data_IF_276516447398
#
_entry.id   IF_276516447398
#
_cell.length_a   1.000
_cell.length_b   1.000
_cell.length_c   1.000
_cell.angle_alpha   90.00
_cell.angle_beta   90.00
_cell.angle_gamma   90.00
#
_symmetry.space_group_name_H-M   'P 1'
#
loop_
_entity.id
_entity.type
_entity.pdbx_description
1 polymer ?
#
# COMPACT_ATOMS: atom_id res chain seq x y z
N UNK A 1 -9.22 40.74 -14.65
CA UNK A 1 -8.90 39.73 -14.96
C UNK A 1 -8.75 38.44 -13.39
N UNK A 2 -9.31 37.65 -13.74
CA UNK A 2 -9.37 36.05 -13.15
C UNK A 2 -8.19 35.26 -12.72
N UNK A 3 -7.51 34.68 -11.46
CA UNK A 3 -6.78 34.47 -11.40
C UNK A 3 -7.05 32.48 -11.84
N UNK A 4 -5.53 32.23 -12.24
CA UNK A 4 -5.92 31.11 -12.64
C UNK A 4 -6.36 29.93 -11.38
N UNK A 5 -7.58 29.06 -11.08
CA UNK A 5 -8.29 28.55 -10.19
C UNK A 5 -6.82 26.77 -10.74
N UNK A 6 -5.64 26.83 -10.03
CA UNK A 6 -4.97 25.98 -10.18
C UNK A 6 -5.75 24.52 -9.28
N UNK A 7 -6.01 23.62 -10.24
CA UNK A 7 -5.97 22.71 -9.06
C UNK A 7 -5.10 21.91 -8.47
N UNK A 8 -5.00 22.15 -6.71
CA UNK A 8 -3.79 21.28 -6.36
C UNK A 8 -4.00 20.00 -6.63
N UNK A 9 -3.22 19.52 -7.57
CA UNK A 9 -2.82 17.54 -7.57
C UNK A 9 -2.32 17.58 -6.23
N UNK A 10 -3.71 16.81 -5.11
CA UNK A 10 -3.48 16.11 -3.93
C UNK A 10 -2.48 15.01 -4.06
N UNK A 11 -1.38 15.81 -3.54
CA UNK A 11 -0.38 14.48 -3.55
C UNK A 11 -0.76 13.82 -1.94
N UNK A 12 -2.03 13.24 -2.34
CA UNK A 12 -2.47 12.25 -1.17
C UNK A 12 -0.83 11.45 -0.71
N UNK A 13 -1.00 11.78 0.32
CA UNK A 13 0.46 10.27 1.47
C UNK A 13 -0.32 9.44 1.45
N UNK A 14 -0.32 8.48 0.73
CA UNK A 14 -0.62 6.74 1.40
C UNK A 14 0.18 6.46 2.58
N UNK A 15 -0.64 6.67 3.97
CA UNK A 15 -0.14 6.20 5.18
C UNK A 15 0.10 4.77 4.59
N UNK A 16 1.32 4.34 4.58
CA UNK A 16 1.54 2.62 5.04
C UNK A 16 1.80 2.18 6.46
N UNK A 17 0.78 0.81 6.39
CA UNK A 17 1.56 0.68 7.76
C UNK A 17 2.71 0.13 8.67
N UNK A 18 2.97 0.46 9.48
CA UNK A 18 4.50 0.51 9.88
C UNK A 18 5.33 -0.52 9.87
N UNK A 19 4.56 -1.65 10.21
CA UNK A 19 5.12 -3.17 9.60
C UNK A 19 5.51 -3.16 8.54
N UNK A 20 4.82 -2.81 7.25
CA UNK A 20 4.73 -3.11 6.25
C UNK A 20 6.11 -2.62 5.76
N UNK A 21 6.36 -0.88 6.43
CA UNK A 21 6.91 0.22 6.05
C UNK A 21 8.31 -0.84 6.45
N UNK A 22 8.85 -0.84 7.62
CA UNK A 22 9.93 -1.50 8.17
C UNK A 22 10.65 -2.98 7.07
N UNK A 23 9.38 -3.83 7.01
CA UNK A 23 9.27 -4.90 5.87
C UNK A 23 10.12 -3.94 4.74
N UNK A 24 9.55 -3.37 3.73
CA UNK A 24 10.08 -2.66 2.53
C UNK A 24 10.89 -1.95 3.16
N UNK A 25 11.45 -1.82 4.18
CA UNK A 25 12.79 -0.98 3.99
C UNK A 25 14.45 -1.99 4.18
N UNK A 26 13.93 -3.26 5.15
CA UNK A 26 15.13 -4.20 5.09
C UNK A 26 14.92 -5.20 3.60
N UNK A 27 14.22 -5.22 2.79
CA UNK A 27 14.12 -5.27 1.66
C UNK A 27 15.49 -4.25 0.86
N UNK A 28 15.01 -3.01 0.74
CA UNK A 28 15.85 -2.10 0.43
C UNK A 28 17.03 -2.02 1.05
N UNK A 29 17.80 -2.40 2.30
CA UNK A 29 19.02 -2.37 2.43
C UNK A 29 19.61 -3.97 2.17
N UNK A 30 18.81 -5.07 1.89
CA UNK A 30 19.84 -6.12 1.42
C UNK A 30 19.81 -5.70 0.02
N UNK A 31 19.32 -4.95 -0.88
CA UNK A 31 19.18 -4.78 -1.92
C UNK A 31 20.39 -3.73 -2.19
N UNK A 32 20.93 -2.63 -1.23
CA UNK A 32 21.94 -1.38 -1.27
C UNK A 32 23.02 -2.28 -0.93
N UNK A 33 23.10 -3.35 -0.45
CA UNK A 33 24.26 -4.34 0.09
C UNK A 33 25.26 -4.87 -1.67
N UNK A 34 24.19 -5.23 -2.76
CA UNK A 34 24.11 -6.09 -3.66
C UNK A 34 24.37 -5.26 -4.68
N UNK A 35 23.62 -3.87 -5.05
CA UNK A 35 23.32 -2.92 -6.23
C UNK A 35 23.55 -1.49 -5.52
N UNK A 36 24.36 -1.16 -4.48
CA UNK A 36 24.54 0.10 -4.14
C UNK A 36 23.84 0.77 -4.28
N UNK A 37 24.25 2.34 -5.99
CA UNK A 37 23.02 2.94 -5.53
C UNK A 37 22.18 2.55 -6.83
N UNK A 38 21.97 1.46 -7.23
CA UNK A 38 20.71 1.29 -7.90
C UNK A 38 20.04 -0.10 -7.27
N UNK A 39 19.85 0.28 -5.57
CA UNK A 39 19.09 -0.46 -5.31
C UNK A 39 17.37 0.50 -5.69
N UNK A 40 16.66 -0.41 -5.30
CA UNK A 40 15.34 0.21 -5.74
C UNK A 40 14.87 0.73 -4.27
N UNK A 41 13.79 2.55 -4.51
CA UNK A 41 13.52 3.29 -3.12
C UNK A 41 12.60 1.78 -3.03
N UNK A 42 11.99 2.94 -1.63
CA UNK A 42 11.12 2.09 -0.78
C UNK A 42 9.93 2.36 -1.94
N UNK A 43 9.58 3.47 -2.57
CA UNK A 43 8.63 3.93 -2.79
C UNK A 43 8.82 3.73 -4.44
N UNK A 44 9.54 3.07 -5.33
CA UNK A 44 9.61 1.88 -6.48
C UNK A 44 8.91 1.17 -6.43
N UNK A 45 9.40 -0.07 -4.90
CA UNK A 45 8.23 -1.15 -4.40
C UNK A 45 6.85 -0.98 -4.70
N UNK A 46 6.96 0.18 -3.89
CA UNK A 46 5.71 0.59 -3.79
C UNK A 46 4.89 0.35 -4.77
N UNK A 47 5.28 1.19 -5.79
CA UNK A 47 4.48 1.86 -7.42
C UNK A 47 4.50 0.54 -8.31
N UNK A 48 5.76 -0.72 -7.78
CA UNK A 48 5.53 -2.09 -8.94
C UNK A 48 4.34 -2.53 -7.98
N UNK A 49 4.17 -2.40 -6.73
CA UNK A 49 3.09 -3.36 -6.14
C UNK A 49 2.06 -3.16 -6.52
N UNK A 50 1.47 -1.82 -6.57
CA UNK A 50 0.56 -1.40 -6.99
C UNK A 50 0.13 -1.19 -8.40
N UNK A 51 1.00 -1.62 -9.54
CA UNK A 51 0.70 -1.10 -10.91
C UNK A 51 -0.10 -3.03 -10.72
N UNK A 52 0.83 -3.88 -10.31
CA UNK A 52 0.85 -5.54 -10.05
C UNK A 52 -0.67 -5.45 -9.75
N UNK A 53 -0.87 -4.95 -8.62
CA UNK A 53 -2.71 -4.98 -7.81
C UNK A 53 -3.73 -4.39 -9.31
N UNK A 54 -3.01 -3.29 -9.86
CA UNK A 54 -4.19 -2.79 -10.61
C UNK A 54 -4.14 -4.04 -12.05
N UNK A 55 -2.67 -4.64 -12.40
CA UNK A 55 -3.16 -5.45 -13.41
C UNK A 55 -3.68 -6.72 -13.44
N UNK A 56 -3.76 -7.07 -12.22
CA UNK A 56 -4.53 -8.31 -11.45
C UNK A 56 -6.03 -8.34 -11.49
N UNK A 57 -6.42 -7.34 -11.52
CA UNK A 57 -7.91 -6.67 -10.89
C UNK A 57 -8.19 -6.67 -12.47
N UNK A 58 -7.62 -6.36 -13.41
CA UNK A 58 -7.50 -6.41 -14.78
C UNK A 58 -7.86 -7.54 -15.36
N UNK A 59 -7.38 -8.65 -14.86
CA UNK A 59 -7.09 -10.07 -14.94
C UNK A 59 -8.39 -10.63 -15.02
N UNK A 60 -9.05 -11.26 -15.56
CA UNK A 60 -9.96 -11.86 -15.54
C UNK A 60 -9.88 -13.23 -14.22
N UNK A 61 -8.94 -13.54 -14.66
CA UNK A 61 -9.02 -14.78 -14.19
C UNK A 61 -8.09 -14.70 -12.56
N UNK A 62 -7.38 -13.63 -12.14
CA UNK A 62 -6.98 -13.25 -11.22
C UNK A 62 -8.08 -11.99 -10.31
N UNK A 63 -9.01 -11.55 -10.62
CA UNK A 63 -9.62 -10.68 -10.21
C UNK A 63 -10.58 -11.53 -9.04
N UNK A 64 -11.28 -12.54 -9.44
CA UNK A 64 -12.30 -13.28 -8.31
C UNK A 64 -11.16 -13.48 -7.18
N UNK A 65 -9.95 -14.32 -6.98
CA UNK A 65 -9.17 -14.38 -6.25
C UNK A 65 -8.93 -12.76 -5.10
N UNK A 66 -8.40 -11.78 -6.06
CA UNK A 66 -7.88 -10.75 -5.83
C UNK A 66 -8.78 -9.96 -4.88
N UNK A 67 -10.40 -9.94 -5.67
CA UNK A 67 -11.64 -9.71 -4.86
C UNK A 67 -12.09 -10.41 -3.50
N UNK A 68 -11.72 -12.07 -3.34
CA UNK A 68 -11.69 -12.55 -2.22
C UNK A 68 -11.08 -12.17 -0.96
N UNK A 69 -9.39 -12.05 -1.21
CA UNK A 69 -8.41 -10.98 -0.27
C UNK A 69 -8.60 -9.89 -0.14
N UNK A 70 -9.15 -8.78 -0.75
CA UNK A 70 -9.92 -7.65 -0.20
C UNK A 70 -11.07 -7.45 0.73
N UNK A 71 -12.27 -8.61 0.01
CA UNK A 71 -13.03 -8.63 1.50
C UNK A 71 -12.84 -9.34 2.60
N UNK A 72 -11.72 -10.31 2.41
CA UNK A 72 -11.53 -11.07 3.92
C UNK A 72 -10.84 -10.28 4.89
N UNK A 73 -9.84 -9.41 3.99
CA UNK A 73 -8.97 -8.07 4.88
C UNK A 73 -10.55 -7.26 5.28
N UNK A 74 -10.99 -7.02 4.53
CA UNK A 74 -11.76 -5.55 5.37
C UNK A 74 -12.85 -6.62 6.17
N UNK A 75 -13.01 -7.54 6.21
CA UNK A 75 -13.19 -8.48 7.42
C UNK A 75 -13.10 -8.30 8.69
N UNK A 76 -11.45 -9.10 8.63
CA UNK A 76 -10.57 -8.84 9.59
C UNK A 76 -10.35 -7.55 10.06
N UNK A 77 -10.68 -6.72 9.52
CA UNK A 77 -10.04 -5.23 9.98
C UNK A 77 -11.42 -4.34 10.24
N UNK A 78 -12.33 -4.76 10.28
CA UNK A 78 -14.24 -4.52 10.77
C UNK A 78 -13.86 -5.49 12.13
N UNK A 79 -13.67 -6.72 12.05
CA UNK A 79 -13.89 -7.43 13.64
C UNK A 79 -12.72 -7.03 14.28
N UNK A 80 -11.64 -6.50 14.30
CA UNK A 80 -10.72 -5.88 15.20
C UNK A 80 -11.28 -4.32 15.83
N UNK A 81 -11.95 -3.50 14.68
CA UNK A 81 -12.64 -2.37 15.17
C UNK A 81 -13.89 -2.76 16.53
N UNK A 82 -14.47 -3.68 16.65
CA UNK A 82 -15.09 -3.84 17.79
C UNK A 82 -14.77 -4.26 19.36
N UNK A 83 -13.36 -5.02 19.10
CA UNK A 83 -12.61 -5.66 20.22
C UNK A 83 -11.84 -4.56 20.79
N UNK A 84 -11.93 -3.41 20.08
CA UNK A 84 -11.35 -2.48 21.20
C UNK A 84 -11.73 -1.57 22.23
N UNK A 85 -13.23 -2.40 22.93
CA UNK A 85 -13.96 -1.74 23.74
C UNK A 85 -13.89 -2.06 25.38
N UNK A 86 -13.19 -3.27 25.16
CA UNK A 86 -13.31 -4.32 26.60
C UNK A 86 -12.36 -4.04 27.59
N UNK A 87 -11.44 -3.45 27.21
CA UNK A 87 -9.69 -3.27 28.26
C UNK A 87 -9.85 -1.81 28.42
N UNK A 88 -10.82 -1.25 29.45
CA UNK A 88 -10.40 0.10 29.69
C UNK A 88 -11.51 0.06 31.07
N UNK A 89 -11.49 -0.58 31.36
CA UNK A 89 -12.34 -0.63 33.16
C UNK A 89 -11.93 -1.29 33.89
#
# INVERSE_FOLDING_TARGET
>A
MRPPSGNPTLSSTVRVPGELYETLRQIRLSLESEHQSAAPTVQDMISVALKRFINDWENPDKQNQLLGELLEHRRVARSNMGKRRIDDS
#
